data_IF_503652578564
#
_entry.id   IF_503652578564
#
_cell.length_a   1.000
_cell.length_b   1.000
_cell.length_c   1.000
_cell.angle_alpha   90.00
_cell.angle_beta   90.00
_cell.angle_gamma   90.00
#
_symmetry.space_group_name_H-M   'P 1'
#
loop_
_entity.id
_entity.type
_entity.pdbx_description
1 polymer ?
#
# COMPACT_ATOMS: atom_id res chain seq x y z
N UNK A 1 55.18 51.70 -0.19
CA UNK A 1 55.62 50.31 -1.46
C UNK A 1 55.79 48.93 -0.68
N UNK A 2 56.56 49.10 0.34
CA UNK A 2 56.42 47.30 0.82
C UNK A 2 55.23 46.83 1.37
N UNK A 3 54.42 47.85 2.11
CA UNK A 3 53.60 47.13 2.76
C UNK A 3 52.57 46.76 1.91
N UNK A 4 52.61 47.16 0.54
CA UNK A 4 51.09 47.12 -0.50
C UNK A 4 51.67 45.41 -1.47
N UNK A 5 53.11 45.50 -1.19
CA UNK A 5 53.33 43.89 -1.74
C UNK A 5 53.09 42.92 -1.05
N UNK A 6 53.92 42.89 0.36
CA UNK A 6 53.15 42.01 1.44
C UNK A 6 51.66 41.48 1.25
N UNK A 7 50.89 42.68 1.96
CA UNK A 7 49.29 42.18 1.50
C UNK A 7 49.21 41.37 0.21
N UNK A 8 49.44 41.79 -1.00
CA UNK A 8 49.09 41.33 -2.55
C UNK A 8 49.46 39.90 -1.95
N UNK A 9 51.02 39.52 -1.69
CA UNK A 9 51.58 38.20 -1.10
C UNK A 9 50.85 37.08 -0.52
N UNK A 10 50.52 38.09 0.91
CA UNK A 10 49.29 37.43 1.92
C UNK A 10 47.83 37.10 1.12
N UNK A 11 47.78 37.79 0.22
CA UNK A 11 46.00 37.33 -0.62
C UNK A 11 46.25 36.44 -1.78
N UNK A 12 47.61 36.69 -2.44
CA UNK A 12 47.93 35.51 -3.38
C UNK A 12 48.25 33.69 -2.71
N UNK A 13 48.59 34.11 -1.96
CA UNK A 13 48.86 32.66 -0.93
C UNK A 13 47.42 32.11 -0.53
N UNK A 14 46.60 32.99 -0.28
CA UNK A 14 45.12 32.19 -0.22
C UNK A 14 44.65 31.93 -1.00
N UNK A 15 44.58 31.97 -2.35
CA UNK A 15 44.05 31.62 -3.51
C UNK A 15 44.18 29.87 -3.52
N UNK A 16 45.41 29.29 -4.04
CA UNK A 16 45.42 27.76 -3.29
C UNK A 16 44.42 27.01 -2.49
N UNK A 17 44.49 27.49 -1.42
CA UNK A 17 43.64 27.27 -0.32
C UNK A 17 42.51 27.29 -0.65
N UNK A 18 41.91 28.06 -1.21
CA UNK A 18 40.62 28.54 -1.26
C UNK A 18 39.97 27.58 -2.67
N UNK A 19 41.04 27.70 -3.49
CA UNK A 19 40.66 26.41 -4.91
C UNK A 19 40.22 25.32 -4.22
N UNK A 20 41.49 24.92 -3.42
CA UNK A 20 41.44 23.39 -2.83
C UNK A 20 40.05 23.42 -2.19
N UNK A 21 39.18 24.39 -1.34
CA UNK A 21 38.24 23.86 -0.83
C UNK A 21 36.84 24.03 -1.52
N UNK A 22 37.19 24.55 -2.80
CA UNK A 22 36.19 24.56 -3.84
C UNK A 22 35.87 23.20 -4.60
N UNK A 23 37.42 22.82 -4.83
CA UNK A 23 37.36 21.40 -4.82
C UNK A 23 36.59 20.63 -4.33
N UNK A 24 37.64 20.66 -3.14
CA UNK A 24 36.56 19.60 -1.78
C UNK A 24 34.88 19.85 -1.63
N UNK A 25 34.70 20.43 -1.98
CA UNK A 25 32.97 21.28 -1.88
C UNK A 25 31.44 20.89 -3.20
N UNK A 26 33.01 20.54 -4.15
CA UNK A 26 32.26 19.84 -5.58
C UNK A 26 32.21 18.57 -5.06
N UNK A 27 33.32 17.94 -4.86
CA UNK A 27 33.47 16.31 -4.64
C UNK A 27 32.79 15.95 -3.83
N UNK A 28 31.84 16.71 -2.65
CA UNK A 28 31.05 16.55 -1.95
C UNK A 28 29.51 16.74 -2.05
N UNK A 29 29.38 17.49 -3.15
CA UNK A 29 28.00 17.80 -3.68
C UNK A 29 27.39 16.87 -4.91
N UNK A 30 28.50 16.80 -5.83
CA UNK A 30 28.79 15.80 -7.30
C UNK A 30 27.83 14.64 -6.54
N UNK A 31 28.32 13.80 -5.55
CA UNK A 31 27.77 12.52 -5.06
C UNK A 31 26.41 12.51 -4.25
N UNK A 32 25.56 13.86 -3.87
CA UNK A 32 24.40 14.23 -3.56
C UNK A 32 23.33 14.62 -4.44
N UNK A 33 23.99 15.43 -5.28
CA UNK A 33 22.60 15.59 -6.57
C UNK A 33 22.95 14.26 -7.29
N UNK A 34 23.69 13.03 -7.42
CA UNK A 34 23.89 11.95 -8.08
C UNK A 34 22.90 10.93 -7.35
N UNK A 35 22.92 10.62 -5.79
CA UNK A 35 22.18 10.47 -5.36
C UNK A 35 20.46 10.71 -5.65
N UNK A 36 20.03 11.75 -5.11
CA UNK A 36 18.90 12.42 -5.76
C UNK A 36 18.18 12.17 -6.80
N UNK A 37 19.26 12.03 -8.06
CA UNK A 37 18.19 11.77 -9.48
C UNK A 37 18.21 10.01 -9.22
N UNK A 38 19.23 9.22 -8.45
CA UNK A 38 18.82 7.80 -8.10
C UNK A 38 17.41 7.06 -7.66
N UNK A 39 17.25 7.98 -6.82
CA UNK A 39 16.35 7.98 -5.45
C UNK A 39 14.64 8.19 -6.07
N UNK A 40 14.62 9.11 -7.19
CA UNK A 40 13.37 9.67 -7.94
C UNK A 40 12.94 8.85 -8.95
N UNK A 41 14.09 8.29 -9.32
CA UNK A 41 13.75 7.10 -10.40
C UNK A 41 13.46 5.77 -9.80
N UNK A 42 13.68 5.32 -8.47
CA UNK A 42 13.24 3.88 -7.90
C UNK A 42 12.41 3.99 -7.07
N UNK A 43 11.85 5.25 -6.29
CA UNK A 43 11.04 5.61 -5.21
C UNK A 43 9.50 5.55 -6.32
N UNK A 44 9.32 5.62 -7.02
CA UNK A 44 7.84 5.10 -7.72
C UNK A 44 6.97 4.24 -7.60
N UNK A 45 7.01 3.96 -6.43
CA UNK A 45 6.25 2.97 -6.18
C UNK A 45 4.34 3.67 -6.04
N UNK A 46 3.71 3.20 -7.51
CA UNK A 46 2.59 4.21 -7.76
C UNK A 46 1.36 4.55 -6.95
N UNK A 47 1.13 5.68 -5.79
CA UNK A 47 0.35 5.70 -5.03
C UNK A 47 -1.02 5.08 -5.12
N UNK A 48 -1.39 5.45 -6.60
CA UNK A 48 -2.84 5.49 -7.09
C UNK A 48 -2.90 3.56 -6.68
N UNK A 49 -1.78 2.90 -7.23
CA UNK A 49 -1.85 1.54 -7.21
C UNK A 49 -1.86 0.98 -5.80
N UNK A 50 -1.06 1.06 -4.48
CA UNK A 50 -1.47 0.95 -3.18
C UNK A 50 -2.68 1.41 -2.75
N UNK A 51 -3.19 2.76 -2.97
CA UNK A 51 -4.32 3.40 -2.84
C UNK A 51 -5.64 2.19 -3.45
N UNK A 52 -5.55 2.02 -4.73
CA UNK A 52 -6.38 1.15 -4.88
C UNK A 52 -6.78 -0.27 -4.46
N UNK A 53 -5.39 -1.09 -4.32
CA UNK A 53 -5.55 -2.12 -3.61
C UNK A 53 -5.87 -1.95 -2.38
N UNK A 54 -5.60 -1.13 -1.44
CA UNK A 54 -6.46 -1.31 -0.28
C UNK A 54 -7.45 -0.67 -0.11
N UNK A 55 -8.21 -0.24 -1.10
CA UNK A 55 -9.56 0.00 -1.33
C UNK A 55 -10.44 -1.12 -1.32
N UNK A 56 -9.71 -1.81 -2.57
CA UNK A 56 -10.16 -3.54 -3.10
C UNK A 56 -10.19 -4.17 -1.65
N UNK A 57 -9.15 -4.13 -0.89
CA UNK A 57 -8.95 -4.86 0.33
C UNK A 57 -10.25 -5.01 1.41
N UNK A 58 -10.20 -3.64 1.62
CA UNK A 58 -11.36 -2.92 2.87
C UNK A 58 -12.56 -3.53 1.86
N UNK A 59 -12.75 -3.49 0.58
CA UNK A 59 -14.57 -4.03 0.07
C UNK A 59 -14.83 -5.32 0.48
N UNK A 60 -13.10 -6.92 0.25
CA UNK A 60 -13.08 -7.48 0.13
C UNK A 60 -13.30 -8.16 1.48
N UNK A 61 -12.58 -7.18 2.25
CA UNK A 61 -12.60 -8.10 3.91
C UNK A 61 -13.59 -8.02 4.79
N UNK A 62 -14.47 -7.23 3.89
CA UNK A 62 -16.29 -7.52 4.33
C UNK A 62 -17.25 -8.71 4.43
N UNK A 63 -16.53 -9.87 3.08
CA UNK A 63 -17.23 -10.21 2.81
C UNK A 63 -16.48 -11.99 3.92
N UNK A 64 -17.14 -12.49 3.94
CA UNK A 64 -16.71 -13.98 4.78
C UNK A 64 -17.02 -15.25 3.81
N UNK A 65 -15.89 -15.83 3.45
CA UNK A 65 -16.22 -17.15 2.57
C UNK A 65 -16.48 -18.31 3.89
N UNK A 66 -17.80 -18.85 3.68
CA UNK A 66 -17.84 -19.97 4.17
C UNK A 66 -18.10 -21.18 3.85
N UNK A 67 -16.97 -22.55 4.23
CA UNK A 67 -16.61 -23.73 3.52
C UNK A 67 -17.37 -25.07 4.06
N UNK A 68 -17.46 -26.01 3.29
CA UNK A 68 -18.54 -26.99 3.71
C UNK A 68 -19.99 -26.90 3.98
N UNK A 69 -20.77 -25.80 3.76
CA UNK A 69 -22.05 -25.43 3.92
C UNK A 69 -22.82 -26.69 2.94
N UNK A 70 -23.86 -27.39 3.17
CA UNK A 70 -24.57 -28.41 2.94
C UNK A 70 -25.62 -28.15 1.65
N UNK A 71 -25.74 -28.37 0.69
CA UNK A 71 -26.50 -27.53 -1.04
C UNK A 71 -28.01 -27.68 -0.31
N UNK A 72 -28.61 -27.07 -0.34
CA UNK A 72 -30.26 -26.63 0.02
C UNK A 72 -30.81 -27.82 -0.95
N UNK A 73 -31.72 -28.26 -0.32
CA UNK A 73 -32.45 -29.39 -0.86
C UNK A 73 -33.80 -28.72 -2.04
N UNK A 74 -34.32 -27.93 -2.12
CA UNK A 74 -35.25 -27.00 -2.66
C UNK A 74 -34.85 -26.59 -4.08
N UNK A 75 -35.77 -26.97 -5.34
CA UNK A 75 -35.01 -26.76 -6.66
C UNK A 75 -35.46 -25.01 -6.72
N UNK A 76 -36.56 -24.70 -6.05
CA UNK A 76 -37.13 -23.10 -6.24
C UNK A 76 -35.52 -21.83 -5.41
N UNK A 77 -35.60 -21.02 -6.27
CA UNK A 77 -34.00 -20.29 -6.20
C UNK A 77 -34.16 -19.13 -5.36
N UNK A 78 -35.63 -18.89 -4.52
CA UNK A 78 -35.91 -17.95 -3.73
C UNK A 78 -35.48 -18.39 -2.23
N UNK A 79 -36.30 -19.95 -2.01
CA UNK A 79 -35.78 -20.57 -1.10
C UNK A 79 -34.64 -20.73 -0.86
N UNK A 80 -33.85 -21.37 -1.73
CA UNK A 80 -32.48 -21.84 -1.66
C UNK A 80 -31.70 -20.49 -1.18
N UNK A 81 -32.11 -19.50 -1.76
CA UNK A 81 -31.02 -18.01 -1.01
C UNK A 81 -31.73 -18.00 0.20
N UNK A 82 -32.86 -18.24 0.77
CA UNK A 82 -33.76 -18.17 2.81
C UNK A 82 -32.40 -18.99 3.14
N UNK A 83 -32.85 -20.46 2.77
CA UNK A 83 -32.13 -21.51 3.05
C UNK A 83 -30.54 -21.35 3.35
N UNK A 84 -30.16 -20.81 2.54
CA UNK A 84 -28.32 -20.33 3.39
C UNK A 84 -28.27 -19.30 3.77
N UNK A 85 -29.21 -18.47 3.69
CA UNK A 85 -29.25 -17.34 4.53
C UNK A 85 -29.33 -17.56 6.33
N UNK A 86 -30.30 -18.30 6.51
CA UNK A 86 -30.87 -19.20 7.80
C UNK A 86 -29.30 -20.02 7.95
N UNK A 87 -28.69 -20.67 7.46
CA UNK A 87 -28.13 -21.45 7.87
C UNK A 87 -26.51 -20.71 7.95
N UNK A 88 -26.36 -19.57 7.52
CA UNK A 88 -25.30 -18.27 7.82
C UNK A 88 -25.66 -18.03 9.16
N UNK A 89 -27.35 -17.44 9.21
CA UNK A 89 -27.43 -17.07 10.69
C UNK A 89 -27.32 -17.71 12.14
N UNK A 90 -27.62 -19.29 11.65
CA UNK A 90 -27.52 -20.64 12.71
C UNK A 90 -26.07 -20.41 13.02
N UNK A 91 -25.14 -20.33 11.90
CA UNK A 91 -23.60 -20.55 12.57
C UNK A 91 -23.08 -19.50 13.63
N UNK A 92 -23.32 -18.19 12.40
CA UNK A 92 -22.97 -16.89 13.47
C UNK A 92 -23.76 -16.96 15.10
N UNK A 93 -24.75 -17.58 15.19
CA UNK A 93 -25.59 -17.21 16.67
C UNK A 93 -24.88 -18.49 17.07
N UNK A 94 -24.90 -20.05 16.92
CA UNK A 94 -24.78 -21.20 17.74
C UNK A 94 -23.26 -21.46 17.87
N UNK A 95 -22.23 -21.56 16.56
CA UNK A 95 -20.97 -21.70 16.68
C UNK A 95 -20.43 -20.55 17.44
N UNK A 96 -20.73 -19.38 17.08
CA UNK A 96 -19.69 -18.03 17.63
C UNK A 96 -19.72 -17.41 18.97
N UNK A 97 -20.68 -18.04 19.70
CA UNK A 97 -21.13 -17.23 20.77
C UNK A 97 -21.01 -15.99 21.05
N UNK A 98 -21.16 -15.34 20.15
CA UNK A 98 -20.65 -13.67 20.25
C UNK A 98 -22.13 -13.21 20.38
N UNK A 99 -21.90 -12.15 21.34
CA UNK A 99 -23.08 -11.56 21.84
C UNK A 99 -22.96 -10.09 21.24
N UNK A 100 -22.94 -10.52 20.13
CA UNK A 100 -22.94 -9.11 18.57
C UNK A 100 -23.92 -9.07 17.49
N UNK A 101 -24.77 -8.13 17.59
CA UNK A 101 -25.88 -8.52 16.48
C UNK A 101 -25.00 -8.46 15.10
N UNK A 102 -25.52 -8.75 14.89
CA UNK A 102 -24.76 -9.73 13.08
C UNK A 102 -25.49 -9.40 12.30
N UNK A 103 -25.27 -8.14 11.66
CA UNK A 103 -25.92 -7.80 10.29
C UNK A 103 -25.20 -8.24 9.23
N UNK A 104 -25.85 -9.28 7.99
CA UNK A 104 -24.93 -9.77 6.98
C UNK A 104 -26.46 -9.66 6.05
N UNK A 105 -25.88 -8.50 5.10
CA UNK A 105 -26.18 -8.47 3.92
C UNK A 105 -27.02 -8.89 2.86
N UNK A 106 -26.41 -9.98 2.85
CA UNK A 106 -26.57 -11.22 1.59
C UNK A 106 -26.18 -12.19 1.81
N UNK A 107 -26.31 -13.73 1.80
CA UNK A 107 -25.75 -14.75 1.24
C UNK A 107 -25.71 -15.51 0.17
N UNK A 108 -24.44 -15.75 -0.68
CA UNK A 108 -24.92 -16.36 -1.97
C UNK A 108 -23.27 -17.33 -2.01
N UNK A 109 -23.71 -18.17 -2.92
CA UNK A 109 -22.82 -19.22 -3.67
C UNK A 109 -21.90 -18.74 -4.34
N UNK A 110 -20.61 -19.26 -3.84
CA UNK A 110 -19.79 -18.88 -5.53
C UNK A 110 -19.71 -20.30 -5.81
N UNK A 111 -19.47 -20.22 -7.21
CA UNK A 111 -19.55 -21.41 -8.49
C UNK A 111 -17.97 -21.72 -7.97
N UNK A 112 -17.38 -22.97 -8.67
CA UNK A 112 -15.83 -23.28 -8.87
C UNK A 112 -15.14 -21.84 -9.64
N UNK A 113 -15.45 -21.18 -10.21
CA UNK A 113 -14.69 -19.79 -10.96
C UNK A 113 -14.94 -18.68 -9.98
N UNK A 114 -15.28 -18.54 -8.72
CA UNK A 114 -15.36 -17.97 -7.55
C UNK A 114 -16.34 -16.39 -8.00
N UNK A 115 -16.94 -17.03 -9.24
CA UNK A 115 -18.25 -15.79 -9.50
C UNK A 115 -19.65 -16.69 -8.88
N UNK A 116 -20.21 -15.02 -7.96
CA UNK A 116 -21.01 -15.49 -7.32
C UNK A 116 -22.50 -15.85 -8.32
N UNK A 117 -23.15 -17.14 -7.69
CA UNK A 117 -23.93 -17.79 -9.16
C UNK A 117 -25.35 -17.12 -9.08
N UNK A 118 -25.22 -16.23 -10.03
CA UNK A 118 -26.47 -16.33 -10.98
C UNK A 118 -26.36 -17.53 -12.09
N UNK A 119 -27.20 -17.66 -12.63
CA UNK A 119 -28.87 -18.71 -11.66
C UNK A 119 -28.42 -20.11 -11.23
#
# INVERSE_FOLDING_TARGET
MRFFFKKCDDSMSILPKLTEMIKNMQMQIDPLINANIRETNNTNVDMDIISNEVQDRIIRSKNVIVYNVPEPVSADRNIRIQQDGDTVSTILNDDLKVNVYHEFSRAIRLDRRGDGLSP
#
